data_IF_973395577298
#
_entry.id   IF_973395577298
#
_cell.length_a   1.000
_cell.length_b   1.000
_cell.length_c   1.000
_cell.angle_alpha   90.00
_cell.angle_beta   90.00
_cell.angle_gamma   90.00
#
_symmetry.space_group_name_H-M   'P 1'
#
loop_
_entity.id
_entity.type
_entity.pdbx_description
1 polymer ?
#
# COMPACT_ATOMS: atom_id res chain seq x y z
N UNK A 1 18.14 -13.07 -17.71
CA UNK A 1 17.88 -13.39 -16.17
C UNK A 1 16.92 -11.96 -15.47
N UNK A 2 15.76 -13.25 -14.94
CA UNK A 2 14.93 -12.06 -14.37
C UNK A 2 15.59 -11.57 -12.65
N UNK A 3 15.58 -10.02 -12.71
CA UNK A 3 15.39 -9.37 -11.62
C UNK A 3 14.45 -8.80 -11.21
N UNK A 4 14.83 -8.82 -9.06
CA UNK A 4 13.72 -8.20 -8.78
C UNK A 4 14.29 -6.98 -8.46
N UNK A 5 13.53 -6.11 -8.45
CA UNK A 5 13.58 -4.51 -8.32
C UNK A 5 12.49 -4.12 -7.04
N UNK A 6 13.09 -3.31 -6.51
CA UNK A 6 12.25 -3.12 -5.21
C UNK A 6 12.17 -1.46 -5.53
N UNK A 7 10.87 -0.81 -5.53
CA UNK A 7 10.38 0.61 -4.88
C UNK A 7 10.20 1.07 -3.96
N UNK A 8 10.79 1.85 -3.60
CA UNK A 8 10.32 1.74 -1.46
C UNK A 8 9.56 3.09 -1.66
N UNK A 9 8.66 2.90 -0.18
CA UNK A 9 6.93 3.87 -0.43
C UNK A 9 7.70 5.51 -0.83
N UNK A 10 8.56 5.78 -0.27
CA UNK A 10 9.45 7.01 0.23
C UNK A 10 10.69 7.48 -0.81
N UNK A 11 11.77 6.35 -0.80
CA UNK A 11 12.87 6.54 -1.62
C UNK A 11 12.68 6.03 -3.17
N UNK A 12 11.54 5.28 -3.02
CA UNK A 12 11.13 5.06 -4.76
C UNK A 12 12.60 4.13 -5.36
N UNK A 13 12.85 3.71 -6.18
CA UNK A 13 14.06 3.40 -7.00
C UNK A 13 14.46 4.35 -7.46
N UNK A 14 16.18 4.57 -7.50
CA UNK A 14 16.63 5.66 -7.99
C UNK A 14 17.66 5.23 -9.35
N UNK A 15 18.06 3.95 -9.34
CA UNK A 15 18.57 3.14 -10.67
C UNK A 15 17.93 3.19 -11.82
N UNK A 16 16.45 3.30 -11.18
CA UNK A 16 15.81 2.70 -12.61
C UNK A 16 14.56 4.07 -12.51
N UNK A 17 14.91 5.51 -11.55
CA UNK A 17 14.40 6.62 -11.49
C UNK A 17 12.30 5.95 -11.33
N UNK A 18 12.11 5.16 -10.87
CA UNK A 18 10.70 5.09 -10.40
C UNK A 18 10.38 5.69 -8.99
N UNK A 19 9.19 6.03 -9.10
CA UNK A 19 8.92 6.53 -7.76
C UNK A 19 7.13 6.51 -7.75
N UNK A 20 6.73 5.76 -6.21
CA UNK A 20 5.04 5.75 -6.07
C UNK A 20 4.47 7.19 -6.19
N UNK A 21 3.44 7.29 -7.10
CA UNK A 21 2.36 8.57 -6.79
C UNK A 21 1.34 7.96 -6.39
N UNK A 22 0.85 9.01 -5.03
CA UNK A 22 0.48 9.15 -4.21
C UNK A 22 -1.00 9.66 -5.08
N UNK A 23 -2.18 9.70 -4.62
CA UNK A 23 -3.15 10.39 -4.75
C UNK A 23 -4.76 10.58 -4.07
N UNK A 24 -5.02 11.49 -4.15
CA UNK A 24 -4.90 12.83 -4.15
C UNK A 24 -3.78 13.38 -3.57
N UNK A 25 -3.43 14.61 -4.16
CA UNK A 25 -1.70 14.72 -3.35
C UNK A 25 -2.21 15.28 -1.83
N UNK A 26 -1.58 14.45 -0.98
CA UNK A 26 -1.33 15.05 0.43
C UNK A 26 -2.49 14.23 0.81
N UNK A 27 -2.60 13.30 0.52
CA UNK A 27 -3.62 12.26 1.36
C UNK A 27 -2.90 10.93 1.83
N UNK A 28 -1.75 10.66 1.62
CA UNK A 28 -0.99 9.68 1.86
C UNK A 28 -0.43 10.92 2.61
N UNK A 29 0.48 10.13 3.83
CA UNK A 29 1.56 10.73 4.74
C UNK A 29 2.52 9.53 4.92
N UNK A 30 3.72 10.22 5.09
CA UNK A 30 4.78 9.98 5.32
C UNK A 30 4.96 9.57 6.61
N UNK A 31 4.98 8.10 6.84
CA UNK A 31 4.63 7.66 8.43
C UNK A 31 5.33 8.08 9.55
N UNK A 32 6.64 8.20 9.14
CA UNK A 32 7.65 8.49 9.95
C UNK A 32 7.61 9.93 10.71
N UNK A 33 7.20 10.83 9.87
CA UNK A 33 7.10 12.26 10.23
C UNK A 33 5.91 12.83 10.16
N UNK A 34 4.76 11.90 10.63
CA UNK A 34 3.54 11.98 10.71
C UNK A 34 2.81 12.32 12.08
N UNK A 35 2.67 13.32 12.90
CA UNK A 35 2.95 13.46 14.05
C UNK A 35 1.07 13.38 14.68
N UNK A 36 0.00 13.05 13.44
CA UNK A 36 -0.87 12.88 13.72
C UNK A 36 -1.74 11.60 13.46
N UNK A 37 -0.72 11.09 12.94
CA UNK A 37 -1.09 9.53 12.32
C UNK A 37 -0.88 8.32 13.66
N UNK A 38 -2.14 7.50 14.12
CA UNK A 38 -2.22 6.80 15.02
C UNK A 38 -1.06 5.38 14.98
N UNK A 39 -1.02 5.05 14.01
CA UNK A 39 0.22 4.26 13.94
C UNK A 39 1.68 4.43 13.82
N UNK A 40 2.37 3.88 14.92
CA UNK A 40 3.54 3.75 15.33
C UNK A 40 4.34 2.52 14.98
N UNK A 41 5.36 2.70 14.04
CA UNK A 41 5.72 1.14 13.48
C UNK A 41 7.44 1.20 14.03
N UNK A 42 7.72 0.21 14.28
CA UNK A 42 9.48 -0.05 14.55
C UNK A 42 10.06 -0.14 12.88
N UNK A 43 10.54 1.11 13.05
CA UNK A 43 11.33 1.38 12.12
C UNK A 43 12.57 0.51 11.22
N UNK A 44 13.01 -0.71 12.32
CA UNK A 44 14.20 -1.72 11.95
C UNK A 44 13.05 -2.84 11.42
N UNK A 45 11.92 -2.93 11.08
CA UNK A 45 11.21 -3.89 10.71
C UNK A 45 10.56 -3.32 9.21
N UNK A 46 10.35 -1.88 9.24
CA UNK A 46 9.93 -1.41 7.46
C UNK A 46 11.15 -1.01 7.05
N UNK A 47 10.74 -1.76 5.41
CA UNK A 47 11.72 -1.20 4.06
C UNK A 47 12.20 0.53 4.24
N UNK A 48 13.60 0.73 3.67
CA UNK A 48 14.49 1.51 4.07
C UNK A 48 13.82 2.40 5.39
N UNK A 49 13.04 2.04 6.64
CA UNK A 49 12.71 2.83 7.58
C UNK A 49 11.44 3.43 7.47
N UNK A 50 10.51 3.38 6.14
CA UNK A 50 9.73 4.62 5.95
C UNK A 50 8.38 3.61 5.35
N UNK A 51 7.20 4.28 5.43
CA UNK A 51 6.20 3.89 4.76
C UNK A 51 5.06 4.95 4.71
N UNK A 52 3.74 5.02 4.26
CA UNK A 52 2.84 5.68 3.44
C UNK A 52 1.79 5.53 4.21
N UNK A 53 0.73 6.17 5.05
CA UNK A 53 -0.22 6.07 5.64
C UNK A 53 -1.30 6.35 4.78
N UNK A 54 -2.21 5.89 4.65
CA UNK A 54 -3.87 6.57 4.41
C UNK A 54 -4.77 5.50 5.34
N UNK A 55 -5.60 6.52 5.84
CA UNK A 55 -7.15 6.34 6.56
C UNK A 55 -7.73 6.33 5.30
N UNK A 56 -9.23 5.84 4.59
CA UNK A 56 -10.42 5.92 4.27
C UNK A 56 -11.15 5.52 5.21
N UNK A 57 -11.88 7.03 5.64
CA UNK A 57 -12.80 7.23 6.78
C UNK A 57 -14.58 6.85 6.11
N UNK A 58 -14.96 6.08 6.98
CA UNK A 58 -16.33 5.52 6.01
C UNK A 58 -17.98 6.61 6.27
N UNK A 59 -17.55 7.51 7.72
CA UNK A 59 -18.56 8.44 7.76
C UNK A 59 -18.53 10.14 6.98
N UNK A 60 -16.78 10.12 6.47
CA UNK A 60 -16.94 11.32 6.01
C UNK A 60 -16.00 10.56 4.45
N UNK A 61 -16.41 9.86 3.54
CA UNK A 61 -15.62 9.23 2.48
C UNK A 61 -14.94 10.33 1.51
N UNK A 62 -13.97 10.06 1.69
CA UNK A 62 -12.98 11.06 -0.20
C UNK A 62 -13.64 11.28 -1.21
N UNK A 63 -13.68 12.61 -1.98
CA UNK A 63 -14.94 12.55 -3.15
C UNK A 63 -13.69 12.04 -4.18
N UNK A 64 -12.78 11.46 -4.02
CA UNK A 64 -11.94 10.55 -5.34
C UNK A 64 -11.04 9.29 -4.10
N UNK A 65 -11.00 7.99 -5.15
CA UNK A 65 -10.23 7.46 -4.42
C UNK A 65 -8.65 7.49 -3.92
N UNK A 66 -8.48 7.01 -2.38
CA UNK A 66 -7.51 6.81 -2.02
C UNK A 66 -6.34 6.21 -2.67
N UNK A 67 -5.43 6.12 -3.67
CA UNK A 67 -4.57 5.50 -4.10
C UNK A 67 -3.28 5.69 -4.07
N UNK A 68 -1.85 4.67 -4.56
CA UNK A 68 -0.92 4.29 -4.59
C UNK A 68 -0.81 3.51 -5.87
N UNK A 69 0.33 3.98 -6.83
CA UNK A 69 0.00 3.41 -8.23
C UNK A 69 1.55 3.43 -8.32
N UNK A 70 2.31 2.90 -9.79
CA UNK A 70 3.68 2.40 -10.13
C UNK A 70 3.70 2.04 -11.19
N UNK A 71 3.81 2.44 -12.04
CA UNK A 71 4.18 2.38 -13.46
C UNK A 71 5.92 2.17 -13.84
N UNK A 72 6.08 0.41 -14.10
CA UNK A 72 6.83 -0.08 -14.78
C UNK A 72 7.04 -0.92 -15.19
N UNK A 73 8.01 -1.67 -16.18
CA UNK A 73 8.49 -2.76 -17.42
C UNK A 73 8.41 -4.37 -16.28
N UNK A 74 7.87 -5.22 -16.65
CA UNK A 74 7.88 -6.29 -16.08
C UNK A 74 7.13 -7.71 -16.28
N UNK A 75 6.98 -8.66 -15.13
CA UNK A 75 6.08 -10.21 -15.92
C UNK A 75 5.73 -10.91 -14.52
N UNK A 76 6.07 -9.77 -13.53
CA UNK A 76 5.95 -9.95 -12.01
C UNK A 76 5.80 -8.54 -10.81
N UNK A 77 4.80 -8.99 -9.88
CA UNK A 77 4.94 -7.93 -8.83
C UNK A 77 4.43 -8.10 -7.58
N UNK A 78 4.75 -7.74 -6.48
CA UNK A 78 4.53 -8.05 -5.12
C UNK A 78 4.23 -6.77 -4.71
N UNK A 79 3.14 -6.32 -3.77
CA UNK A 79 3.04 -5.67 -3.05
C UNK A 79 3.15 -5.79 -1.06
N UNK A 80 3.74 -5.06 -1.05
CA UNK A 80 4.08 -5.32 0.64
C UNK A 80 3.81 -4.02 1.54
N UNK A 81 2.54 -4.70 2.76
CA UNK A 81 2.09 -3.33 3.26
C UNK A 81 1.88 -4.01 5.13
N UNK A 82 2.65 -3.03 5.76
CA UNK A 82 2.43 -3.33 7.44
C UNK A 82 0.45 -3.33 7.65
N UNK A 83 0.30 -4.08 8.31
CA UNK A 83 -1.29 -4.94 8.59
C UNK A 83 -1.17 -4.71 10.64
N UNK A 84 -2.35 -4.44 10.80
CA UNK A 84 -2.51 -4.85 12.23
C UNK A 84 -4.10 -5.13 12.18
N UNK A 85 -4.22 -5.55 13.26
CA UNK A 85 -5.81 -6.33 13.46
C UNK A 85 -6.44 -5.54 14.67
N UNK A 86 -5.65 -4.00 15.37
CA UNK A 86 -6.15 -3.73 16.34
C UNK A 86 -7.57 -3.30 16.02
N UNK A 87 -8.52 -2.87 16.83
CA UNK A 87 -10.00 -2.23 17.03
C UNK A 87 -9.68 -0.87 17.10
N UNK A 88 -9.06 -0.43 18.02
CA UNK A 88 -8.50 1.42 17.93
C UNK A 88 -7.07 1.71 17.56
N UNK A 89 -6.47 2.17 17.76
CA UNK A 89 -5.71 3.29 17.63
C UNK A 89 -4.04 2.52 17.25
N UNK A 90 -4.18 2.22 15.90
CA UNK A 90 -5.24 2.98 14.90
C UNK A 90 -6.64 1.78 15.00
N UNK A 91 -7.39 1.96 13.61
CA UNK A 91 -8.28 1.36 13.51
C UNK A 91 -7.80 0.36 12.41
N UNK A 92 -6.90 -1.50 12.43
CA UNK A 92 -6.62 -2.17 11.95
C UNK A 92 -7.68 -2.46 10.90
N UNK A 93 -8.54 -2.11 10.41
CA UNK A 93 -9.65 -2.74 9.26
C UNK A 93 -8.45 -2.45 8.02
N UNK A 94 -7.86 -3.77 7.29
CA UNK A 94 -7.78 -3.53 5.70
C UNK A 94 -8.99 -3.70 5.22
N UNK A 95 -8.55 -2.45 3.67
CA UNK A 95 -9.94 -2.96 2.73
C UNK A 95 -9.41 -2.51 1.43
N UNK A 96 -8.32 -3.29 1.07
CA UNK A 96 -7.52 -2.59 -0.23
C UNK A 96 -8.19 -3.51 -1.58
N UNK A 97 -8.33 -2.63 -2.88
CA UNK A 97 -8.35 -3.19 -4.24
C UNK A 97 -7.43 -3.43 -5.30
N UNK A 98 -7.18 -4.21 -5.97
CA UNK A 98 -6.15 -3.86 -6.73
C UNK A 98 -6.21 -4.11 -8.19
N UNK A 99 -5.20 -2.79 -8.92
CA UNK A 99 -5.76 -3.07 -10.35
C UNK A 99 -4.55 -3.13 -11.33
N UNK A 100 -4.21 -3.57 -12.36
CA UNK A 100 -3.36 -3.72 -13.37
C UNK A 100 -3.49 -3.76 -14.92
N UNK A 101 -3.12 -2.27 -14.85
CA UNK A 101 -3.45 -1.58 -16.60
C UNK A 101 -5.13 -1.10 -16.39
N UNK A 102 -5.70 -0.79 -15.11
CA UNK A 102 -7.07 -0.21 -15.20
C UNK A 102 -8.12 -1.31 -14.56
N UNK A 103 -7.53 -2.79 -14.84
CA UNK A 103 -8.04 -3.78 -14.85
C UNK A 103 -8.00 -4.37 -13.43
N UNK A 104 -9.03 -4.33 -12.36
CA UNK A 104 -9.02 -4.77 -11.13
C UNK A 104 -8.55 -6.90 -11.41
N UNK A 105 -7.58 -7.07 -10.06
CA UNK A 105 -6.59 -8.53 -10.65
C UNK A 105 -6.87 -8.60 -8.97
N UNK A 106 -7.19 -8.21 -7.91
CA UNK A 106 -7.72 -8.32 -6.78
C UNK A 106 -7.75 -7.68 -5.67
N UNK A 107 -7.84 -8.30 -4.27
CA UNK A 107 -8.10 -7.65 -3.22
C UNK A 107 -7.43 -8.49 -2.01
N UNK A 108 -7.73 -7.36 -1.10
CA UNK A 108 -6.89 -7.51 0.22
C UNK A 108 -7.85 -6.75 1.31
N UNK A 109 -8.70 -8.20 2.13
CA UNK A 109 -9.63 -7.88 3.52
C UNK A 109 -9.43 -8.22 4.66
N UNK A 110 -9.16 -7.36 5.65
CA UNK A 110 -8.56 -8.35 7.02
C UNK A 110 -9.19 -6.72 7.81
N UNK A 111 -10.57 -8.06 8.41
CA UNK A 111 -11.36 -7.08 9.28
C UNK A 111 -10.57 -7.16 10.69
N UNK A 112 -10.34 -6.45 11.53
CA UNK A 112 -9.66 -6.03 12.90
C UNK A 112 -10.48 -7.08 13.70
N UNK A 113 -9.57 -7.55 14.59
CA UNK A 113 -9.88 -8.78 15.64
C UNK A 113 -9.47 -8.38 17.73
N UNK A 114 -8.53 -7.17 17.38
CA UNK A 114 -8.55 -6.84 18.41
C UNK A 114 -6.98 -7.06 19.06
N UNK A 115 -6.22 -7.91 17.93
CA UNK A 115 -4.77 -8.04 18.47
C UNK A 115 -4.24 -6.71 17.80
N UNK A 116 -3.56 -6.06 18.50
CA UNK A 116 -2.51 -4.63 17.98
C UNK A 116 -1.64 -4.68 17.63
N UNK A 117 -0.38 -6.10 17.03
CA UNK A 117 0.16 -6.68 16.67
C UNK A 117 0.50 -6.04 15.10
N UNK A 118 1.43 -5.43 14.69
CA UNK A 118 1.88 -4.89 13.44
C UNK A 118 2.89 -6.20 13.18
N UNK A 119 2.37 -6.75 11.71
CA UNK A 119 3.02 -7.84 10.80
C UNK A 119 3.31 -6.72 9.80
N UNK A 120 4.67 -7.11 9.75
CA UNK A 120 5.75 -6.41 8.49
C UNK A 120 5.92 -7.16 7.03
N UNK A 121 6.39 -6.52 6.03
CA UNK A 121 6.05 -7.38 4.54
C UNK A 121 5.14 -8.49 4.56
N UNK A 122 3.87 -7.62 4.77
CA UNK A 122 3.06 -8.46 4.47
C UNK A 122 2.24 -8.81 3.21
N UNK A 123 2.45 -9.63 1.96
CA UNK A 123 2.29 -9.43 0.57
C UNK A 123 0.26 -8.93 0.73
N UNK A 124 0.12 -8.12 0.47
CA UNK A 124 -1.42 -7.69 0.15
C UNK A 124 -1.73 -7.79 -1.34
N UNK A 125 -1.00 -8.11 -2.41
CA UNK A 125 -1.52 -8.34 -3.47
C UNK A 125 0.11 -9.36 -4.26
N UNK A 126 0.14 -9.93 -5.04
CA UNK A 126 0.93 -11.03 -5.83
C UNK A 126 0.23 -11.53 -7.03
N UNK A 127 1.10 -10.84 -8.00
CA UNK A 127 0.70 -11.77 -9.51
C UNK A 127 2.10 -11.97 -10.27
N UNK A 128 2.72 -13.06 -10.23
CA UNK A 128 3.70 -14.19 -10.64
C UNK A 128 3.65 -14.09 -12.29
N UNK A 129 2.77 -13.43 -12.66
CA UNK A 129 2.95 -14.04 -13.93
C UNK A 129 1.88 -13.31 -15.09
N UNK A 130 2.77 -11.85 -15.78
CA UNK A 130 2.27 -10.87 -16.59
C UNK A 130 2.95 -10.83 -17.72
N UNK A 131 2.47 -10.58 -18.73
CA UNK A 131 2.49 -10.52 -20.36
C UNK A 131 3.89 -9.18 -20.13
N UNK A 132 5.23 -9.67 -20.60
CA UNK A 132 6.13 -9.27 -20.66
C UNK A 132 5.76 -7.84 -21.35
N UNK A 133 5.99 -6.55 -20.45
CA UNK A 133 5.79 -4.69 -20.66
C UNK A 133 5.74 -4.08 -19.91
N UNK A 134 5.22 -2.84 -20.22
CA UNK A 134 4.93 -1.94 -19.45
C UNK A 134 3.54 -2.13 -18.38
N UNK A 135 3.40 -1.90 -17.93
CA UNK A 135 2.28 -1.90 -16.43
C UNK A 135 2.15 -0.87 -15.81
N UNK A 136 1.09 -0.80 -15.22
CA UNK A 136 0.32 0.31 -14.12
C UNK A 136 -0.41 -0.46 -13.58
N UNK A 137 0.09 -1.06 -12.08
CA UNK A 137 -0.14 -1.31 -10.76
C UNK A 137 -0.93 0.29 -10.25
N UNK A 138 -2.27 -0.22 -9.54
CA UNK A 138 -2.87 0.86 -8.60
C UNK A 138 -3.37 0.07 -7.14
N UNK A 139 -2.71 0.51 -6.48
CA UNK A 139 -3.52 -0.06 -4.91
C UNK A 139 -4.73 1.16 -4.63
N UNK A 140 -6.10 0.79 -4.46
CA UNK A 140 -6.69 1.48 -3.93
C UNK A 140 -7.43 0.96 -2.14
N UNK A 141 -7.45 2.42 -1.39
CA UNK A 141 -7.66 1.93 -0.06
C UNK A 141 -8.92 2.44 0.05
N UNK A 142 -10.01 1.53 0.88
CA UNK A 142 -11.65 1.58 0.97
C UNK A 142 -12.00 1.46 -0.33
N UNK A 143 -13.58 1.29 0.02
CA UNK A 143 -14.68 1.57 -1.26
C UNK A 143 -15.67 1.95 -0.89
N UNK A 144 -16.61 3.13 -1.31
CA UNK A 144 -17.49 3.48 -1.68
C UNK A 144 -18.76 2.30 -0.98
N UNK A 145 -19.21 2.81 0.13
CA UNK A 145 -19.68 1.96 1.04
C UNK A 145 -19.51 0.95 2.09
N UNK A 146 -17.88 0.98 2.15
CA UNK A 146 -16.93 0.55 3.33
C UNK A 146 -17.21 0.48 4.52
N UNK A 147 -16.56 -0.10 5.35
CA UNK A 147 -15.68 0.48 6.67
C UNK A 147 -14.73 1.41 6.35
N UNK A 148 -14.62 1.94 7.70
CA UNK A 148 -13.12 2.65 7.92
C UNK A 148 -12.09 1.75 7.79
N UNK A 149 -10.99 2.00 6.45
CA UNK A 149 -9.73 1.34 6.12
C UNK A 149 -8.50 1.98 6.18
N UNK A 150 -7.58 1.12 6.83
CA UNK A 150 -6.45 1.84 7.02
C UNK A 150 -5.25 0.83 5.58
N UNK A 151 -4.41 1.77 5.07
CA UNK A 151 -3.48 1.29 4.39
C UNK A 151 -2.38 1.61 5.03
N UNK A 152 -0.93 0.93 5.28
CA UNK A 152 0.59 1.57 5.75
C UNK A 152 1.10 0.53 4.16
N UNK A 153 1.44 1.63 3.30
CA UNK A 153 2.26 0.89 2.15
C UNK A 153 3.89 0.55 2.55
N UNK A 154 4.32 -0.15 2.22
CA UNK A 154 6.00 -0.63 2.87
C UNK A 154 6.86 -0.14 1.34
N UNK A 155 6.55 -0.64 0.47
CA UNK A 155 6.82 -1.44 -0.79
C UNK A 155 6.27 -2.29 -2.04
N UNK A 156 7.29 -1.60 -2.80
CA UNK A 156 6.59 -2.93 -3.87
C UNK A 156 8.19 -3.44 -4.92
N UNK A 157 7.61 -4.81 -5.44
CA UNK A 157 8.48 -5.22 -5.77
C UNK A 157 8.51 -5.77 -7.09
N UNK A 158 8.83 -5.70 -8.07
CA UNK A 158 8.41 -6.53 -9.35
C UNK A 158 9.93 -7.06 -10.19
N UNK A 159 9.46 -7.94 -11.14
CA UNK A 159 10.97 -8.44 -12.23
C UNK A 159 10.17 -8.35 -13.80
#
# INVERSE_FOLDING_TARGET
SLVNVTVDDTFGNSEENLQITYQPDGSWSQGVDCTNCEAHLDTTKVHSGTWHDTTYFSDNPPSSPLSASLTFNGVAIYVDCIVTRASTDPFGNSDMTFYLDGNQVGTFVQPPNGDPTYQYSVPVCVNEAMPSGKHTFTLVNGRAGGQTALALLDYIVFS
#
